data_IF_036409989189
#
_entry.id   IF_036409989189
#
_cell.length_a   1.000
_cell.length_b   1.000
_cell.length_c   1.000
_cell.angle_alpha   90.00
_cell.angle_beta   90.00
_cell.angle_gamma   90.00
#
_symmetry.space_group_name_H-M   'P 1'
#
loop_
_entity.id
_entity.type
_entity.pdbx_description
1 polymer ?
#
# COMPACT_ATOMS: atom_id res chain seq x y z
N UNK A 1 16.78 6.93 1.71
CA UNK A 1 17.25 8.02 2.29
C UNK A 1 16.52 8.88 1.84
N UNK A 2 16.80 8.81 0.18
CA UNK A 2 16.23 9.97 -0.48
C UNK A 2 14.87 10.29 -0.78
N UNK A 3 14.42 8.82 -0.48
CA UNK A 3 12.45 9.13 -0.19
C UNK A 3 12.12 9.84 1.20
N UNK A 4 13.23 9.84 2.14
CA UNK A 4 13.04 10.36 3.56
C UNK A 4 13.32 11.94 3.73
N UNK A 5 13.65 12.39 2.42
CA UNK A 5 13.74 13.58 2.44
C UNK A 5 13.54 14.45 1.48
N UNK A 6 12.30 13.70 0.85
CA UNK A 6 11.53 14.44 -0.52
C UNK A 6 10.76 15.68 0.23
N UNK A 7 10.46 16.83 -0.46
CA UNK A 7 9.85 17.78 -0.11
C UNK A 7 9.05 17.97 0.26
N UNK A 8 8.11 16.92 -0.19
CA UNK A 8 6.48 15.90 0.17
C UNK A 8 6.36 16.00 2.04
N UNK A 9 7.56 14.85 2.02
CA UNK A 9 8.01 13.91 3.22
C UNK A 9 8.14 15.23 4.24
N UNK A 10 8.84 16.01 3.58
CA UNK A 10 9.48 17.28 4.65
C UNK A 10 8.81 18.26 5.39
N UNK A 11 7.76 18.63 3.90
CA UNK A 11 6.22 19.43 3.95
C UNK A 11 5.06 18.40 5.12
N UNK A 12 4.76 17.37 4.57
CA UNK A 12 3.96 16.86 5.93
C UNK A 12 4.71 17.31 7.02
N UNK A 13 5.97 16.69 7.58
CA UNK A 13 6.44 17.03 8.88
C UNK A 13 6.74 17.99 9.46
N UNK A 14 7.21 19.34 8.89
CA UNK A 14 7.39 20.58 9.29
C UNK A 14 6.22 22.12 9.98
N UNK A 15 4.98 20.77 9.37
CA UNK A 15 3.95 21.56 9.16
C UNK A 15 4.02 23.17 9.07
N UNK A 16 4.63 23.04 8.02
CA UNK A 16 4.94 24.84 7.48
C UNK A 16 3.81 25.28 6.48
N UNK A 17 3.15 24.26 6.19
CA UNK A 17 1.67 24.35 5.30
C UNK A 17 1.72 24.22 3.71
N UNK A 18 3.28 23.86 3.33
CA UNK A 18 4.09 24.10 1.92
C UNK A 18 2.95 23.07 1.45
N UNK A 19 2.64 21.83 1.29
CA UNK A 19 1.62 20.91 0.88
C UNK A 19 0.34 21.09 1.31
N UNK A 20 -0.20 21.79 0.30
CA UNK A 20 -1.74 22.07 0.15
C UNK A 20 -2.59 20.97 0.68
N UNK A 21 -3.76 21.22 0.78
CA UNK A 21 -4.91 20.49 0.77
C UNK A 21 -5.26 19.28 0.23
N UNK A 22 -5.20 19.80 -1.52
CA UNK A 22 -5.81 19.22 -2.52
C UNK A 22 -4.72 18.22 -2.92
N UNK A 23 -3.33 18.48 -2.66
CA UNK A 23 -1.99 17.57 -3.02
C UNK A 23 -1.95 16.75 -1.76
N UNK A 24 -2.63 16.73 -0.48
CA UNK A 24 -2.59 16.06 0.65
C UNK A 24 -3.87 14.78 0.44
N UNK A 25 -4.79 15.60 -0.15
CA UNK A 25 -5.93 14.85 -0.15
C UNK A 25 -5.84 14.02 -1.68
N UNK A 26 -5.36 14.35 -2.86
CA UNK A 26 -4.79 13.65 -4.28
C UNK A 26 -3.46 12.54 -3.17
N UNK A 27 -2.73 12.86 -3.12
CA UNK A 27 -1.68 11.48 -2.14
C UNK A 27 -2.85 10.52 -1.36
N UNK A 28 -3.37 10.78 -0.37
CA UNK A 28 -3.85 9.65 0.34
C UNK A 28 -4.90 8.89 -0.34
N UNK A 29 -5.23 9.63 -1.77
CA UNK A 29 -6.36 8.81 -2.57
C UNK A 29 -5.78 8.24 -2.96
N UNK A 30 -4.76 8.33 -3.80
CA UNK A 30 -3.04 7.30 -4.48
C UNK A 30 -2.81 6.18 -3.64
N UNK A 31 -2.80 6.70 -2.05
CA UNK A 31 -2.31 5.87 -1.00
C UNK A 31 -2.91 4.80 -0.92
N UNK A 32 -4.68 5.31 -0.72
CA UNK A 32 -5.75 4.22 -0.50
C UNK A 32 -5.96 3.23 -1.70
N UNK A 33 -5.42 3.53 -2.85
CA UNK A 33 -5.65 2.92 -4.10
C UNK A 33 -4.23 1.88 -3.67
N UNK A 34 -3.02 2.57 -3.59
CA UNK A 34 -1.98 1.43 -3.14
C UNK A 34 -2.13 0.43 -2.11
N UNK A 35 -2.62 0.95 -1.13
CA UNK A 35 -3.32 0.00 0.30
C UNK A 35 -3.87 -1.25 -0.20
N UNK A 36 -4.83 -0.94 -1.20
CA UNK A 36 -5.86 -2.56 -2.05
C UNK A 36 -5.34 -2.74 -2.42
N UNK A 37 -4.24 -2.65 -3.45
CA UNK A 37 -3.22 -3.51 -3.89
C UNK A 37 -2.17 -4.14 -2.92
N UNK A 38 -1.88 -3.58 -2.17
CA UNK A 38 -1.20 -4.48 -0.84
C UNK A 38 -1.87 -5.65 -0.51
N UNK A 39 -3.08 -5.69 0.18
CA UNK A 39 -3.82 -6.33 0.61
C UNK A 39 -4.05 -7.48 -0.81
N UNK A 40 -4.76 -7.28 -1.70
CA UNK A 40 -4.73 -8.58 -2.93
C UNK A 40 -3.37 -9.17 -3.29
N UNK A 41 -2.25 -8.62 -2.53
CA UNK A 41 -0.70 -8.98 -2.89
C UNK A 41 -0.41 -9.70 -1.39
N UNK A 42 -1.01 -9.95 -0.44
CA UNK A 42 -0.78 -10.00 0.50
C UNK A 42 -1.82 -11.57 0.58
N UNK A 43 -3.43 -11.11 0.03
CA UNK A 43 -3.97 -12.47 -0.20
C UNK A 43 -3.47 -13.35 -1.20
N UNK A 44 -2.59 -13.06 -2.42
CA UNK A 44 -2.06 -14.12 -3.12
C UNK A 44 -1.31 -14.48 -2.76
N UNK A 45 -0.33 -14.04 -1.82
CA UNK A 45 0.58 -14.69 -1.24
C UNK A 45 0.48 -15.88 -0.14
N UNK A 46 -0.39 -15.80 0.52
CA UNK A 46 -1.66 -16.61 1.63
C UNK A 46 -1.97 -17.80 0.90
N UNK A 47 -1.94 -17.32 -0.34
CA UNK A 47 -3.24 -18.73 -1.46
C UNK A 47 -1.98 -19.42 -1.83
N UNK A 48 -0.62 -18.94 -1.84
CA UNK A 48 0.57 -20.06 -2.49
C UNK A 48 1.45 -20.39 -1.29
N UNK A 49 0.64 -19.92 0.28
CA UNK A 49 1.87 -20.40 1.30
C UNK A 49 1.69 -22.21 1.18
N UNK A 50 2.58 -22.70 1.84
CA UNK A 50 2.92 -23.95 1.90
C UNK A 50 2.17 -24.40 3.09
N UNK A 51 1.85 -25.59 3.54
CA UNK A 51 0.49 -25.90 4.27
C UNK A 51 1.64 -25.83 6.02
N UNK A 52 3.32 -26.25 5.84
CA UNK A 52 4.26 -26.18 6.98
C UNK A 52 4.74 -25.08 7.07
N UNK A 53 4.13 -23.52 7.00
CA UNK A 53 4.33 -22.33 7.52
C UNK A 53 3.63 -21.08 8.35
N UNK A 54 3.52 -21.85 9.46
CA UNK A 54 2.39 -21.04 10.45
C UNK A 54 2.59 -19.62 10.86
N UNK A 55 4.09 -19.38 10.97
CA UNK A 55 4.81 -18.25 11.12
C UNK A 55 4.44 -17.12 10.06
N UNK A 56 4.61 -17.18 8.09
CA UNK A 56 4.52 -16.88 7.46
C UNK A 56 2.60 -16.48 7.49
N UNK A 57 1.66 -17.47 7.60
CA UNK A 57 0.45 -17.30 7.62
C UNK A 57 -0.15 -16.21 8.34
N UNK A 58 0.49 -16.16 9.93
CA UNK A 58 0.17 -14.80 10.58
C UNK A 58 0.92 -13.81 10.79
N UNK A 59 2.05 -13.84 9.86
CA UNK A 59 2.70 -12.43 9.56
C UNK A 59 1.55 -11.59 8.13
N UNK A 60 1.41 -12.43 7.13
CA UNK A 60 0.48 -12.24 6.44
C UNK A 60 -0.81 -11.33 6.77
N UNK A 61 -1.87 -12.97 7.44
CA UNK A 61 -3.09 -11.97 8.33
C UNK A 61 -2.85 -10.99 8.45
N UNK A 62 -1.52 -10.55 9.90
CA UNK A 62 -1.70 -8.92 10.63
C UNK A 62 -1.87 -8.36 9.31
N UNK A 63 -0.50 -8.46 8.26
CA UNK A 63 -0.63 -7.08 7.31
C UNK A 63 -1.52 -6.79 6.52
N UNK A 64 -2.81 -7.55 6.53
CA UNK A 64 -3.80 -7.41 5.26
C UNK A 64 -4.65 -6.17 6.94
N UNK A 65 -4.45 -7.31 7.90
CA UNK A 65 -5.46 -6.33 9.35
C UNK A 65 -4.47 -4.78 9.05
N UNK A 66 -3.40 -4.70 8.86
CA UNK A 66 -2.26 -3.19 8.95
C UNK A 66 -2.82 -2.46 8.01
N UNK A 67 -3.26 -3.33 6.92
CA UNK A 67 -3.67 -2.49 5.79
C UNK A 67 -5.35 -1.96 5.65
N UNK A 68 -6.21 -2.25 6.27
CA UNK A 68 -7.46 -2.32 6.69
C UNK A 68 -7.49 -1.28 7.74
N UNK A 69 -6.72 -1.80 8.69
CA UNK A 69 -6.91 -0.33 9.65
C UNK A 69 -6.28 0.84 9.51
N UNK A 70 -5.52 0.49 8.39
CA UNK A 70 -4.84 2.37 7.53
C UNK A 70 -5.91 3.02 6.75
N UNK A 71 -6.81 2.16 5.64
CA UNK A 71 -7.54 2.10 5.00
C UNK A 71 -8.81 2.85 5.60
N UNK A 72 -8.85 2.77 7.37
CA UNK A 72 -9.88 3.78 7.88
C UNK A 72 -9.75 4.84 8.57
N UNK A 73 -8.34 4.69 8.77
CA UNK A 73 -7.76 6.42 8.91
C UNK A 73 -8.00 6.91 7.86
N UNK A 74 -7.62 6.88 6.63
CA UNK A 74 -7.87 7.51 5.31
C UNK A 74 -9.23 8.11 4.93
N UNK A 75 -10.28 7.22 5.85
CA UNK A 75 -12.00 7.97 5.39
C UNK A 75 -12.28 8.94 6.15
N UNK A 76 -11.19 9.42 7.54
CA UNK A 76 -11.76 10.65 7.98
C UNK A 76 -11.19 11.76 6.97
N UNK A 77 -10.72 12.09 6.10
CA UNK A 77 -9.69 12.75 4.77
C UNK A 77 -10.10 12.34 3.88
N UNK A 78 -10.50 11.18 3.44
CA UNK A 78 -11.10 10.75 1.88
C UNK A 78 -11.51 9.82 1.24
N UNK A 79 -12.64 10.22 0.74
CA UNK A 79 -13.75 8.98 0.84
C UNK A 79 -12.57 7.92 -0.55
N UNK A 80 -12.68 6.71 0.52
CA UNK A 80 -11.70 5.62 -0.46
C UNK A 80 -12.62 4.99 -1.00
N UNK A 81 -13.53 4.62 -1.12
CA UNK A 81 -14.71 4.07 -2.07
C UNK A 81 -14.84 4.64 -3.35
N UNK A 82 -14.36 5.86 -3.47
CA UNK A 82 -14.28 6.43 -4.74
C UNK A 82 -13.65 5.70 -5.53
N UNK A 83 -13.89 5.90 -6.83
CA UNK A 83 -12.74 5.31 -8.17
C UNK A 83 -11.84 6.12 -8.23
N UNK A 84 -10.72 5.90 -8.29
CA UNK A 84 -9.17 6.80 -8.16
C UNK A 84 -8.70 5.75 -9.60
N UNK A 85 -8.37 7.02 -10.63
CA UNK A 85 -7.53 6.69 -11.18
C UNK A 85 -5.99 6.79 -10.75
N UNK A 86 -5.40 6.24 -10.66
CA UNK A 86 -4.19 6.05 -10.64
C UNK A 86 -2.98 6.24 -11.18
N UNK A 87 -2.17 7.07 -10.59
CA UNK A 87 -0.86 7.92 -11.52
C UNK A 87 0.19 7.25 -12.04
N UNK A 88 0.52 7.47 -12.92
CA UNK A 88 1.70 6.37 -13.44
C UNK A 88 2.69 5.76 -12.74
N UNK A 89 2.99 6.77 -11.26
CA UNK A 89 3.82 5.79 -10.65
C UNK A 89 3.04 4.79 -9.66
N UNK A 90 1.78 5.07 -9.45
CA UNK A 90 1.25 4.49 -8.36
C UNK A 90 0.59 2.85 -9.53
N UNK A 91 0.24 3.06 -10.72
CA UNK A 91 0.25 2.10 -11.23
C UNK A 91 1.09 1.11 -11.72
N UNK A 92 2.37 1.87 -12.39
CA UNK A 92 3.83 1.15 -12.33
C UNK A 92 3.98 0.13 -10.85
N UNK A 93 3.89 0.76 -9.78
CA UNK A 93 4.41 -0.19 -8.84
C UNK A 93 3.25 -1.17 -8.48
N UNK A 94 1.67 -0.56 -8.55
CA UNK A 94 0.83 -2.15 -8.32
C UNK A 94 0.81 -3.10 -9.20
N UNK A 95 1.22 -2.85 -10.36
CA UNK A 95 1.76 -3.86 -11.49
C UNK A 95 2.94 -4.58 -11.18
N UNK A 96 3.74 -3.77 -10.56
CA UNK A 96 5.15 -4.30 -10.30
C UNK A 96 4.59 -5.53 -9.30
N UNK A 97 3.91 -5.23 -8.04
CA UNK A 97 3.50 -5.85 -6.59
C UNK A 97 2.84 -6.75 -7.30
N UNK A 98 1.70 -7.14 -8.25
CA UNK A 98 0.64 -7.87 -8.68
C UNK A 98 1.54 -9.06 -9.38
N UNK A 99 2.71 -8.61 -9.81
CA UNK A 99 3.17 -10.05 -10.60
C UNK A 99 4.11 -11.18 -10.40
N UNK A 100 5.09 -9.77 -9.15
CA UNK A 100 5.66 -10.69 -7.95
C UNK A 100 4.54 -11.32 -7.17
N UNK A 101 3.53 -11.05 -6.37
CA UNK A 101 2.80 -11.78 -5.55
C UNK A 101 2.01 -12.68 -6.16
N UNK A 102 2.12 -12.63 -7.78
CA UNK A 102 1.25 -13.92 -8.60
C UNK A 102 1.86 -14.79 -9.15
N UNK A 103 3.09 -14.60 -9.25
CA UNK A 103 4.01 -15.50 -10.01
C UNK A 103 4.20 -16.67 -9.03
N UNK A 104 3.90 -17.76 -9.33
CA UNK A 104 3.96 -19.45 -8.44
C UNK A 104 5.74 -19.20 -8.67
N UNK A 105 6.46 -19.12 -9.31
CA UNK A 105 7.67 -19.56 -9.05
C UNK A 105 8.82 -18.85 -7.97
N UNK A 106 8.04 -17.27 -7.44
CA UNK A 106 8.55 -16.54 -6.59
C UNK A 106 8.10 -17.13 -5.39
N UNK A 107 9.05 -17.23 -4.23
CA UNK A 107 8.60 -17.25 -2.65
C UNK A 107 7.87 -15.96 -2.01
N UNK A 108 7.08 -16.21 -1.24
CA UNK A 108 6.19 -15.49 0.10
C UNK A 108 6.11 -14.49 0.39
N UNK A 109 8.24 -14.60 0.64
CA UNK A 109 9.18 -14.01 0.85
C UNK A 109 8.97 -12.58 0.16
N UNK A 110 8.97 -12.57 -0.85
CA UNK A 110 8.90 -11.61 -1.46
C UNK A 110 8.03 -10.14 -2.32
N UNK A 111 6.94 -10.59 -1.75
CA UNK A 111 5.68 -9.82 -1.21
C UNK A 111 5.78 -8.95 0.19
N UNK A 112 6.69 -9.31 1.13
CA UNK A 112 7.31 -9.19 2.61
C UNK A 112 8.32 -7.94 3.06
#
# INVERSE_FOLDING_TARGET
RRSALHGFVIGLADGSGTVSRESYERYLAQDAFFLQAFAQAYAAALAKLPAAQPKALRRLHRLIGDVLEELELHRENVDIEKEVSPLPATAAYVDFLMRVARDPSRGVGEVL
#
